data_IF_765205069564
#
_entry.id   IF_765205069564
#
_cell.length_a   1.000
_cell.length_b   1.000
_cell.length_c   1.000
_cell.angle_alpha   90.00
_cell.angle_beta   90.00
_cell.angle_gamma   90.00
#
_symmetry.space_group_name_H-M   'P 1'
#
loop_
_entity.id
_entity.type
_entity.pdbx_description
1 polymer ?
#
# COMPACT_ATOMS: atom_id res chain seq x y z
N UNK A 1 -32.12 -50.24 -53.66
CA UNK A 1 -30.85 -49.18 -53.40
C UNK A 1 -30.52 -48.00 -52.16
N UNK A 2 -30.92 -48.64 -50.98
CA UNK A 2 -30.62 -47.43 -50.00
C UNK A 2 -29.38 -46.86 -49.41
N UNK A 3 -29.55 -45.54 -50.29
CA UNK A 3 -28.15 -44.78 -49.79
C UNK A 3 -28.02 -43.88 -48.50
N UNK A 4 -27.07 -44.89 -47.59
CA UNK A 4 -27.15 -44.12 -45.88
C UNK A 4 -26.23 -42.93 -45.97
N UNK A 5 -26.79 -42.04 -45.39
CA UNK A 5 -26.29 -40.39 -45.25
C UNK A 5 -25.37 -40.78 -44.11
N UNK A 6 -24.16 -40.49 -43.28
CA UNK A 6 -23.43 -40.58 -42.61
C UNK A 6 -23.04 -38.88 -42.47
N UNK A 7 -24.08 -38.23 -40.98
CA UNK A 7 -23.76 -37.00 -40.96
C UNK A 7 -22.47 -37.32 -40.03
N UNK A 8 -21.03 -36.42 -40.61
CA UNK A 8 -20.69 -36.71 -39.27
C UNK A 8 -20.88 -35.40 -37.99
N UNK A 9 -21.55 -35.66 -37.20
CA UNK A 9 -21.08 -34.17 -36.26
C UNK A 9 -19.85 -33.98 -35.53
N UNK A 10 -19.11 -33.11 -36.23
CA UNK A 10 -17.99 -32.41 -34.95
C UNK A 10 -18.21 -31.50 -34.03
N UNK A 11 -18.16 -32.23 -32.89
CA UNK A 11 -18.04 -31.63 -31.53
C UNK A 11 -17.18 -30.74 -31.48
N UNK A 12 -17.05 -29.86 -31.59
CA UNK A 12 -16.39 -28.57 -31.41
C UNK A 12 -16.03 -28.25 -29.56
N UNK A 13 -15.07 -29.09 -29.29
CA UNK A 13 -15.05 -28.66 -27.50
C UNK A 13 -14.35 -27.25 -27.72
N UNK A 14 -15.10 -26.56 -26.83
CA UNK A 14 -14.35 -25.16 -26.95
C UNK A 14 -13.63 -25.40 -24.94
N UNK A 15 -12.27 -25.26 -25.49
CA UNK A 15 -11.19 -25.07 -24.48
C UNK A 15 -11.52 -23.91 -23.67
N UNK A 16 -12.59 -23.46 -22.40
CA UNK A 16 -12.26 -23.13 -21.72
C UNK A 16 -11.11 -22.48 -21.56
N UNK A 17 -9.93 -21.64 -22.18
CA UNK A 17 -8.75 -21.34 -21.22
C UNK A 17 -9.49 -20.45 -19.70
N UNK A 18 -8.64 -21.87 -18.80
CA UNK A 18 -8.81 -21.05 -17.12
C UNK A 18 -7.89 -20.03 -17.15
N UNK A 19 -8.44 -18.97 -17.06
CA UNK A 19 -6.64 -18.01 -16.83
C UNK A 19 -6.57 -18.40 -15.48
N UNK A 20 -4.79 -18.32 -15.99
CA UNK A 20 -4.17 -19.05 -15.08
C UNK A 20 -4.02 -18.15 -13.65
N UNK A 21 -4.14 -18.69 -12.45
CA UNK A 21 -4.46 -17.75 -11.07
C UNK A 21 -2.82 -17.06 -10.79
N UNK A 22 -2.57 -15.56 -10.49
CA UNK A 22 -1.56 -15.55 -9.84
C UNK A 22 -1.84 -14.99 -8.05
N UNK A 23 -1.25 -15.36 -7.15
CA UNK A 23 -1.41 -14.64 -6.01
C UNK A 23 -0.49 -13.71 -5.52
N UNK A 24 -0.69 -12.43 -5.28
CA UNK A 24 -0.39 -11.22 -4.89
C UNK A 24 -0.72 -10.65 -3.79
N UNK A 25 0.18 -10.78 -2.34
CA UNK A 25 0.16 -10.22 -1.16
C UNK A 25 0.25 -8.42 -1.08
N UNK A 26 -0.77 -8.16 -0.99
CA UNK A 26 -0.52 -6.32 -0.83
C UNK A 26 -1.56 -5.57 0.63
N UNK A 27 -0.68 -4.67 0.51
CA UNK A 27 -1.64 -3.90 2.32
C UNK A 27 -2.31 -3.62 1.82
N UNK A 28 -3.36 -3.45 2.94
CA UNK A 28 -4.56 -2.98 3.67
C UNK A 28 -4.75 -1.53 3.05
N UNK A 29 -3.45 -0.79 3.02
CA UNK A 29 -3.16 0.70 2.34
C UNK A 29 -3.41 1.14 1.19
N UNK A 30 -2.81 -0.43 0.21
CA UNK A 30 -2.88 -0.64 -1.22
C UNK A 30 -4.75 -0.36 -1.48
N UNK A 31 -5.20 -1.41 -0.86
CA UNK A 31 -6.57 -2.09 -1.07
C UNK A 31 -7.52 -0.81 -0.74
N UNK A 32 -7.16 -0.23 0.28
CA UNK A 32 -8.20 0.96 0.63
C UNK A 32 -7.71 2.23 0.05
N UNK A 33 -7.08 2.48 -0.81
CA UNK A 33 -6.84 3.16 -2.20
C UNK A 33 -7.76 3.20 -3.29
N UNK A 34 -8.54 2.09 -3.24
CA UNK A 34 -9.06 1.88 -4.53
C UNK A 34 -8.02 1.96 -6.25
N UNK A 35 -7.26 2.22 -5.79
CA UNK A 35 -6.30 2.00 -7.44
C UNK A 35 -5.96 0.42 -7.85
N UNK A 36 -6.53 -0.62 -7.14
CA UNK A 36 -6.75 -2.10 -7.51
C UNK A 36 -7.88 -2.44 -8.35
N UNK A 37 -8.84 -1.58 -8.03
CA UNK A 37 -10.55 -1.59 -9.06
C UNK A 37 -10.07 -1.07 -10.59
N UNK A 38 -8.49 -0.05 -10.61
CA UNK A 38 -8.38 0.39 -11.68
C UNK A 38 -7.30 -0.56 -12.18
N UNK A 39 -6.41 -0.62 -11.64
CA UNK A 39 -5.88 -1.53 -12.46
C UNK A 39 -5.81 -3.11 -12.49
N UNK A 40 -6.96 -3.85 -11.78
CA UNK A 40 -7.16 -5.38 -11.83
C UNK A 40 -7.77 -5.92 -13.35
N UNK A 41 -8.53 -4.91 -13.79
CA UNK A 41 -9.54 -5.17 -15.36
C UNK A 41 -8.12 -4.92 -16.51
N UNK A 42 -7.29 -4.03 -16.63
CA UNK A 42 -7.10 -3.54 -17.11
C UNK A 42 -5.20 -4.93 -17.51
N UNK A 43 -5.23 -5.65 -16.24
CA UNK A 43 -4.16 -6.26 -15.74
C UNK A 43 -4.46 -7.89 -16.48
N UNK A 44 -5.69 -8.16 -16.50
CA UNK A 44 -6.59 -9.02 -16.82
C UNK A 44 -6.61 -8.99 -18.55
N UNK A 45 -7.07 -8.03 -18.94
CA UNK A 45 -7.30 -7.70 -20.39
C UNK A 45 -6.32 -8.20 -20.87
N UNK A 46 -5.08 -7.87 -20.51
CA UNK A 46 -3.60 -7.47 -21.09
C UNK A 46 -2.68 -8.73 -21.45
N UNK A 47 -3.18 -9.55 -19.77
CA UNK A 47 -2.13 -10.83 -19.65
C UNK A 47 -2.79 -12.05 -19.60
N UNK A 48 -3.98 -11.60 -19.80
CA UNK A 48 -5.16 -12.89 -19.50
C UNK A 48 -5.00 -13.69 -18.12
N UNK A 49 -4.48 -13.13 -17.04
CA UNK A 49 -3.61 -13.18 -15.37
C UNK A 49 -5.15 -13.18 -14.53
N UNK A 50 -5.82 -14.05 -13.76
CA UNK A 50 -6.76 -13.62 -12.66
C UNK A 50 -5.99 -13.64 -11.64
N UNK A 51 -5.44 -12.31 -11.26
CA UNK A 51 -4.78 -11.92 -10.03
C UNK A 51 -5.64 -11.18 -9.02
N UNK A 52 -5.40 -12.68 -8.20
CA UNK A 52 -5.70 -12.73 -6.87
C UNK A 52 -4.92 -12.08 -5.44
N UNK A 53 -5.68 -10.74 -5.08
CA UNK A 53 -5.05 -10.10 -4.05
C UNK A 53 -5.31 -10.98 -2.43
N UNK A 54 -4.41 -11.26 -1.55
CA UNK A 54 -4.73 -11.23 -0.29
C UNK A 54 -3.82 -9.90 0.17
N UNK A 55 -5.14 -9.27 0.90
CA UNK A 55 -5.11 -8.29 1.76
C UNK A 55 -4.85 -8.45 2.70
N UNK A 56 -3.81 -8.19 2.98
CA UNK A 56 -2.47 -8.12 4.68
C UNK A 56 -1.95 -7.04 5.24
N UNK A 57 -1.10 -6.82 6.45
CA UNK A 57 -0.49 -5.85 6.15
C UNK A 57 0.93 -6.43 5.87
N UNK A 58 2.14 -5.39 6.07
CA UNK A 58 3.60 -5.72 5.46
C UNK A 58 3.96 -6.94 6.25
N UNK A 59 3.92 -7.16 7.09
CA UNK A 59 4.57 -8.06 7.84
C UNK A 59 4.13 -9.87 7.69
N UNK A 60 2.69 -9.41 7.62
CA UNK A 60 1.92 -10.69 7.15
C UNK A 60 2.06 -10.52 5.64
N UNK A 61 2.00 -10.15 4.87
CA UNK A 61 2.77 -10.53 3.21
C UNK A 61 3.83 -11.11 3.25
N UNK A 62 4.85 -10.81 3.79
CA UNK A 62 6.12 -10.85 3.46
C UNK A 62 6.01 -12.58 4.22
N UNK A 63 5.49 -12.81 5.29
CA UNK A 63 5.54 -14.11 5.97
C UNK A 63 4.73 -14.76 4.74
N UNK A 64 3.71 -14.96 4.58
CA UNK A 64 3.30 -15.65 3.26
C UNK A 64 3.91 -15.73 1.85
N UNK A 65 4.81 -14.80 1.83
CA UNK A 65 5.99 -14.81 0.70
C UNK A 65 7.02 -15.35 0.99
N UNK A 66 7.72 -15.56 2.47
CA UNK A 66 8.50 -16.76 2.56
C UNK A 66 8.29 -17.93 3.20
N UNK A 67 6.65 -18.32 3.13
CA UNK A 67 6.18 -19.45 2.95
C UNK A 67 6.25 -20.10 1.90
N UNK A 68 5.75 -19.13 0.83
CA UNK A 68 5.41 -19.66 -0.97
C UNK A 68 4.17 -19.78 -0.97
N UNK A 69 3.35 -19.11 0.05
CA UNK A 69 1.69 -18.90 -0.36
C UNK A 69 1.38 -18.03 -1.44
N UNK A 70 1.87 -17.44 -1.38
CA UNK A 70 2.01 -16.29 -2.68
C UNK A 70 2.62 -16.39 -3.31
N UNK A 71 2.90 -15.83 -5.18
CA UNK A 71 3.44 -15.70 -6.19
C UNK A 71 4.37 -14.39 -6.16
N UNK A 72 4.07 -13.49 -5.85
CA UNK A 72 4.50 -11.28 -5.31
C UNK A 72 3.77 -10.84 -4.17
N UNK A 73 4.81 -10.20 -3.50
CA UNK A 73 3.96 -9.21 -2.91
C UNK A 73 4.49 -7.86 -3.08
N UNK A 74 3.42 -7.19 -3.34
CA UNK A 74 3.59 -5.25 -3.30
C UNK A 74 3.08 -4.62 -1.76
N UNK A 75 4.20 -3.75 -1.52
CA UNK A 75 4.59 -3.57 -0.27
C UNK A 75 5.66 -2.04 0.15
N UNK A 76 5.42 -1.50 1.35
CA UNK A 76 5.94 -0.36 1.49
C UNK A 76 6.27 -0.49 2.57
N UNK A 77 7.84 -1.19 3.03
CA UNK A 77 8.29 -0.93 3.78
C UNK A 77 9.69 -1.04 3.33
N UNK A 78 10.91 -0.73 2.73
CA UNK A 78 12.25 -1.06 2.41
C UNK A 78 13.20 -1.37 3.02
N UNK A 79 13.16 -1.18 4.44
CA UNK A 79 13.62 -2.39 5.27
C UNK A 79 13.94 -3.56 5.58
N UNK A 80 12.27 -4.46 5.66
CA UNK A 80 11.88 -5.56 5.70
C UNK A 80 12.19 -5.88 4.14
N UNK A 81 11.62 -5.30 3.15
CA UNK A 81 11.91 -5.61 1.74
C UNK A 81 13.31 -6.29 1.46
N UNK A 82 14.42 -5.11 1.74
CA UNK A 82 15.66 -5.30 1.64
C UNK A 82 16.09 -6.74 2.08
N UNK A 83 15.45 -6.59 3.60
CA UNK A 83 15.83 -8.31 4.16
C UNK A 83 15.05 -9.40 3.91
N UNK A 84 14.06 -9.42 3.36
CA UNK A 84 13.53 -10.42 2.62
C UNK A 84 14.61 -10.98 1.23
N UNK A 85 14.57 -10.12 0.73
CA UNK A 85 15.60 -10.30 -0.29
C UNK A 85 16.92 -10.21 -0.23
N UNK A 86 17.33 -10.13 0.96
CA UNK A 86 18.82 -10.85 1.50
C UNK A 86 18.97 -12.21 1.87
N UNK A 87 17.69 -12.47 2.31
CA UNK A 87 17.68 -14.23 3.02
C UNK A 87 17.15 -14.81 1.89
N UNK A 88 17.68 -14.64 0.76
CA UNK A 88 16.87 -15.34 -0.70
C UNK A 88 15.62 -16.04 -0.74
N UNK A 89 14.67 -15.26 -0.25
CA UNK A 89 13.39 -15.14 -0.14
C UNK A 89 12.78 -14.73 -1.43
N UNK A 90 13.11 -13.73 -1.90
CA UNK A 90 12.49 -13.18 -2.75
C UNK A 90 13.50 -12.67 -3.90
N UNK A 91 13.50 -12.39 -4.77
CA UNK A 91 14.74 -12.54 -6.25
C UNK A 91 15.15 -11.27 -6.28
N UNK A 92 14.28 -10.42 -6.20
CA UNK A 92 14.74 -8.97 -6.22
C UNK A 92 13.21 -8.08 -5.87
N UNK A 93 13.84 -6.89 -5.39
CA UNK A 93 13.18 -5.83 -5.41
C UNK A 93 13.07 -4.76 -6.32
N UNK A 94 11.78 -4.33 -7.09
CA UNK A 94 11.37 -3.09 -7.90
C UNK A 94 10.47 -2.12 -7.51
N UNK A 95 10.85 -1.11 -7.50
CA UNK A 95 10.09 0.26 -6.90
C UNK A 95 8.69 0.50 -7.63
N UNK A 96 7.59 0.71 -8.28
CA UNK A 96 6.68 0.71 -8.55
C UNK A 96 6.14 2.30 -9.03
N UNK A 97 5.55 2.69 -7.60
CA UNK A 97 4.89 3.74 -7.38
C UNK A 97 5.17 4.15 -5.52
N UNK A 98 4.83 5.19 -5.43
CA UNK A 98 4.88 6.26 -4.37
C UNK A 98 3.87 6.93 -3.89
N UNK A 99 2.86 6.92 -2.65
CA UNK A 99 2.33 8.10 -2.25
C UNK A 99 2.78 8.76 -1.11
N UNK A 100 1.80 9.26 -0.14
CA UNK A 100 2.48 9.95 1.36
C UNK A 100 1.68 9.70 2.18
N UNK A 101 2.68 10.17 3.56
CA UNK A 101 1.74 10.15 4.76
C UNK A 101 1.52 11.75 5.07
N UNK A 102 0.43 12.42 5.31
CA UNK A 102 0.23 13.65 5.77
C UNK A 102 -0.20 13.72 7.37
N UNK A 103 0.15 14.83 7.81
CA UNK A 103 -0.22 15.08 9.19
C UNK A 103 -1.09 16.03 9.10
N UNK A 104 -2.35 15.32 9.58
CA UNK A 104 -3.74 15.97 10.24
C UNK A 104 -3.94 16.09 12.07
N UNK A 105 -4.28 17.14 11.42
CA UNK A 105 -5.46 17.66 13.14
C UNK A 105 -6.11 18.89 12.65
N UNK A 106 -6.29 19.46 14.34
CA UNK A 106 -7.55 20.60 14.23
C UNK A 106 -6.89 21.32 13.26
N UNK A 107 -8.40 22.39 12.90
CA UNK A 107 -8.07 23.39 11.80
C UNK A 107 -7.58 24.40 12.41
N UNK A 108 -8.04 25.06 13.96
CA UNK A 108 -7.43 25.56 14.75
C UNK A 108 -5.52 25.27 14.66
N UNK A 109 -5.15 24.39 14.59
CA UNK A 109 -3.54 24.11 15.35
C UNK A 109 -2.39 25.23 16.13
N UNK A 110 -3.41 24.65 16.96
CA UNK A 110 -2.45 25.28 18.36
C UNK A 110 -1.03 24.76 18.34
N UNK A 111 -0.79 23.69 17.87
CA UNK A 111 1.02 23.40 17.94
C UNK A 111 1.37 23.87 16.74
N UNK A 112 0.69 24.29 15.59
CA UNK A 112 1.43 25.25 14.67
C UNK A 112 2.16 24.80 13.38
N UNK A 113 1.80 23.23 13.10
CA UNK A 113 2.39 22.49 12.57
C UNK A 113 2.36 22.87 10.97
N UNK A 114 1.08 23.57 10.85
CA UNK A 114 1.22 24.09 9.07
C UNK A 114 1.95 25.44 8.46
N UNK A 115 2.80 25.89 9.70
CA UNK A 115 3.62 26.56 9.15
C UNK A 115 5.46 25.70 9.27
N UNK A 116 5.40 24.72 9.42
CA UNK A 116 6.51 24.02 9.50
C UNK A 116 7.43 23.59 8.28
N UNK A 117 8.43 23.69 8.12
CA UNK A 117 9.57 23.15 7.34
C UNK A 117 9.65 21.98 6.88
N UNK A 118 9.39 20.70 7.34
CA UNK A 118 9.44 19.10 8.09
C UNK A 118 8.76 18.85 9.34
N UNK A 119 8.60 17.66 8.30
CA UNK A 119 7.63 16.56 9.15
C UNK A 119 8.29 16.19 10.88
N UNK A 120 9.35 15.97 10.99
CA UNK A 120 10.24 16.03 12.15
C UNK A 120 10.14 17.63 13.25
N UNK A 121 9.98 18.54 12.80
CA UNK A 121 9.92 19.80 13.26
C UNK A 121 8.50 20.06 13.25
N UNK A 122 7.38 19.20 12.82
CA UNK A 122 5.99 19.18 12.84
C UNK A 122 5.42 17.84 14.41
N UNK A 123 6.37 16.91 14.17
CA UNK A 123 6.34 16.64 15.47
C UNK A 123 6.83 16.84 17.00
N UNK A 124 8.19 17.84 16.72
CA UNK A 124 8.51 18.41 17.53
C UNK A 124 7.33 19.30 18.33
N UNK A 125 7.19 20.25 17.63
CA UNK A 125 5.81 21.62 18.17
C UNK A 125 5.07 20.84 18.54
N UNK A 126 3.95 19.89 18.17
CA UNK A 126 3.14 19.05 18.48
C UNK A 126 3.53 18.53 20.41
N UNK A 127 4.84 17.77 20.43
CA UNK A 127 5.35 17.15 21.96
C UNK A 127 5.51 18.28 22.74
N UNK A 128 6.32 19.77 22.19
CA UNK A 128 6.51 20.68 22.76
C UNK A 128 5.14 21.15 23.54
N UNK A 129 4.53 21.08 22.87
CA UNK A 129 2.85 21.38 23.20
C UNK A 129 2.41 20.57 23.82
N UNK A 130 2.66 19.43 23.89
CA UNK A 130 2.06 18.30 24.34
C UNK A 130 0.50 18.02 24.12
N UNK A 131 0.22 18.34 22.83
CA UNK A 131 -1.26 18.28 22.00
C UNK A 131 -1.38 16.80 21.72
N UNK A 132 -2.82 16.95 21.95
CA UNK A 132 -3.46 15.67 21.40
C UNK A 132 -3.11 14.78 20.04
N UNK A 133 -2.36 13.91 20.29
CA UNK A 133 -1.45 13.07 19.20
C UNK A 133 -2.53 11.37 19.30
N UNK A 134 -2.74 11.15 17.99
CA UNK A 134 -3.11 9.74 17.70
C UNK A 134 -2.73 8.88 16.94
N UNK A 135 -1.69 7.51 17.66
CA UNK A 135 -0.86 6.93 17.30
C UNK A 135 -1.85 5.90 16.49
N UNK A 136 -1.60 4.97 15.18
CA UNK A 136 -2.01 3.64 15.20
C UNK A 136 -1.66 2.62 16.25
N UNK A 137 -0.17 2.41 16.63
CA UNK A 137 -0.13 1.28 17.68
C UNK A 137 0.02 0.28 17.32
N UNK A 138 -0.20 -0.33 16.07
CA UNK A 138 -0.75 -1.31 15.82
C UNK A 138 0.89 -2.34 14.89
N UNK A 139 1.76 -2.11 15.12
CA UNK A 139 3.17 -2.41 14.15
C UNK A 139 2.89 -2.26 12.37
N UNK A 140 1.91 -1.10 12.09
CA UNK A 140 1.64 -1.39 10.97
C UNK A 140 2.57 -0.40 10.09
N UNK A 141 2.60 0.03 8.50
CA UNK A 141 3.19 0.35 7.94
C UNK A 141 3.56 1.99 8.10
N UNK A 142 2.34 2.41 8.61
CA UNK A 142 1.72 4.09 8.70
C UNK A 142 2.73 4.21 10.56
N UNK A 143 2.55 3.13 11.00
CA UNK A 143 3.01 3.07 12.68
C UNK A 143 4.89 3.08 12.52
N UNK A 144 5.25 2.82 12.18
CA UNK A 144 6.79 2.58 11.47
C UNK A 144 7.03 3.90 10.81
N UNK A 145 6.58 4.13 9.77
CA UNK A 145 7.01 5.10 9.25
C UNK A 145 6.40 6.45 10.69
N UNK A 146 5.70 6.58 10.93
CA UNK A 146 5.34 7.78 11.97
C UNK A 146 6.43 7.54 13.48
N UNK A 147 7.04 6.13 13.98
CA UNK A 147 8.28 5.91 14.77
C UNK A 147 9.19 6.61 14.38
N UNK A 148 9.68 6.40 12.64
CA UNK A 148 10.56 6.99 12.04
C UNK A 148 10.79 8.66 12.14
N UNK A 149 9.67 9.28 11.97
CA UNK A 149 9.36 10.68 11.99
C UNK A 149 9.65 11.11 13.28
N UNK A 150 9.12 10.69 14.33
CA UNK A 150 9.66 10.55 15.78
C UNK A 150 10.44 10.41 16.43
N UNK A 151 11.93 9.59 15.68
CA UNK A 151 12.83 9.40 15.95
C UNK A 151 13.72 10.22 15.37
N UNK A 152 13.56 11.04 14.01
CA UNK A 152 14.14 12.06 13.64
C UNK A 152 13.87 13.67 14.16
N UNK A 153 12.68 13.44 14.82
CA UNK A 153 12.75 14.46 15.92
C UNK A 153 13.12 14.56 17.45
N UNK A 154 13.96 13.50 17.51
CA UNK A 154 14.93 13.48 18.73
C UNK A 154 14.21 13.02 19.66
N UNK A 155 12.62 12.50 19.57
CA UNK A 155 11.57 12.21 20.14
C UNK A 155 11.37 10.46 20.63
N UNK A 156 10.99 10.28 21.82
CA UNK A 156 10.88 8.82 22.21
C UNK A 156 9.24 8.74 22.53
N UNK A 157 8.36 8.06 22.33
CA UNK A 157 7.06 8.01 22.26
C UNK A 157 6.80 7.11 23.31
N UNK A 158 7.54 6.26 23.88
CA UNK A 158 7.57 5.67 24.97
C UNK A 158 7.64 6.29 26.67
N UNK A 159 8.28 8.03 26.47
CA UNK A 159 8.66 8.89 27.32
C UNK A 159 7.46 9.65 27.31
N UNK A 160 6.33 9.55 26.39
CA UNK A 160 5.19 10.50 26.16
C UNK A 160 3.89 10.16 27.31
N UNK A 161 3.16 11.90 27.98
CA UNK A 161 2.17 11.37 28.64
C UNK A 161 1.02 11.27 28.40
N UNK A 162 -0.26 11.15 28.69
CA UNK A 162 -1.50 11.18 28.16
C UNK A 162 -1.91 12.06 27.01
N UNK A 163 -0.86 12.55 26.62
CA UNK A 163 -1.33 13.85 25.33
C UNK A 163 -1.12 12.95 23.68
N UNK A 164 -0.61 11.39 24.07
CA UNK A 164 0.02 10.78 23.23
C UNK A 164 -1.25 9.43 23.23
N UNK A 165 -1.63 8.74 22.26
CA UNK A 165 -2.86 7.86 22.22
C UNK A 165 -2.26 7.15 21.22
N UNK A 166 -1.91 5.97 21.55
CA UNK A 166 -1.43 4.44 20.82
C UNK A 166 -3.22 3.99 20.84
N UNK A 167 -3.89 3.53 19.35
CA UNK A 167 -5.07 2.58 19.61
C UNK A 167 -5.00 1.05 19.49
N UNK A 168 -3.77 0.90 18.83
CA UNK A 168 -3.49 -0.88 18.41
C UNK A 168 -4.52 -0.87 17.46
N UNK A 169 -4.97 0.26 16.49
CA UNK A 169 -6.20 -0.18 15.41
C UNK A 169 -5.77 -0.12 13.92
N UNK A 170 -6.62 -0.44 13.10
CA UNK A 170 -6.34 0.01 11.70
C UNK A 170 -6.37 2.29 11.24
N UNK A 171 -6.05 2.46 10.24
CA UNK A 171 -6.27 3.82 9.82
C UNK A 171 -7.56 4.45 9.76
N UNK A 172 -8.84 3.95 9.49
CA UNK A 172 -10.03 4.30 9.78
C UNK A 172 -10.35 4.43 11.27
N UNK A 173 -10.07 3.30 12.26
CA UNK A 173 -10.15 3.86 13.57
C UNK A 173 -9.29 4.73 14.34
N UNK A 174 -7.92 4.73 13.75
CA UNK A 174 -7.27 5.69 14.08
C UNK A 174 -7.67 7.20 14.16
N UNK A 175 -7.89 7.44 12.72
CA UNK A 175 -8.86 8.69 12.21
C UNK A 175 -9.80 8.97 13.03
N UNK A 176 -11.05 7.81 13.04
CA UNK A 176 -12.67 8.30 13.80
C UNK A 176 -12.15 8.63 15.63
N UNK A 177 -10.79 8.22 16.01
CA UNK A 177 -10.26 8.33 17.49
C UNK A 177 -9.77 9.60 17.13
N UNK A 178 -9.25 10.27 16.08
CA UNK A 178 -8.48 11.31 16.50
C UNK A 178 -9.40 12.45 16.27
N UNK A 179 -10.47 12.00 15.05
CA UNK A 179 -11.49 13.10 14.96
C UNK A 179 -12.43 13.36 16.11
N UNK A 180 -13.01 12.67 16.74
CA UNK A 180 -13.55 12.39 18.05
C UNK A 180 -12.75 12.88 19.41
N UNK A 181 -11.47 13.10 19.57
CA UNK A 181 -10.77 13.74 20.43
C UNK A 181 -10.00 15.07 20.02
N UNK A 182 -10.10 15.83 18.63
CA UNK A 182 -10.07 16.37 17.99
C UNK A 182 -8.16 16.49 18.12
N UNK A 183 -7.74 15.68 17.47
CA UNK A 183 -5.97 15.48 17.73
C UNK A 183 -5.57 15.36 16.33
N UNK A 184 -4.21 15.54 16.55
CA UNK A 184 -3.18 15.45 15.61
C UNK A 184 -2.87 13.61 15.47
N UNK A 185 -2.63 13.73 14.21
CA UNK A 185 -2.64 11.89 13.54
C UNK A 185 -1.60 12.42 12.33
N UNK A 186 -0.91 10.88 12.02
CA UNK A 186 -0.14 10.72 11.18
C UNK A 186 -1.12 9.72 10.07
N UNK A 187 -1.19 9.93 8.89
CA UNK A 187 -2.34 9.08 8.41
C UNK A 187 -1.55 9.15 6.88
N UNK A 188 -1.76 7.71 5.79
CA UNK A 188 -1.86 7.71 4.29
C UNK A 188 -2.76 8.92 3.73
N UNK A 189 -2.64 9.50 2.58
CA UNK A 189 -3.41 10.31 2.26
C UNK A 189 -4.72 9.72 1.68
N UNK A 190 -4.72 8.67 1.01
CA UNK A 190 -5.74 7.92 0.51
C UNK A 190 -6.73 7.60 1.46
N UNK A 191 -6.45 7.06 2.80
CA UNK A 191 -7.20 6.81 3.88
C UNK A 191 -7.86 8.51 4.42
N UNK A 192 -7.58 9.61 4.77
CA UNK A 192 -7.30 10.60 4.48
C UNK A 192 -8.64 11.50 3.61
N UNK A 193 -8.27 10.80 2.36
CA UNK A 193 -8.83 11.46 1.41
C UNK A 193 -10.24 10.68 1.00
N UNK A 194 -10.44 9.76 1.96
CA UNK A 194 -11.64 8.67 1.87
C UNK A 194 -12.29 8.87 3.01
N UNK A 195 -12.17 9.76 4.17
CA UNK A 195 -12.33 9.64 5.34
C UNK A 195 -13.39 10.66 5.25
N UNK A 196 -14.84 10.00 5.99
CA UNK A 196 -15.73 11.00 5.96
C UNK A 196 -16.08 11.53 6.98
N UNK A 197 -15.85 11.11 8.81
CA UNK A 197 -16.10 11.90 9.92
C UNK A 197 -15.07 12.55 10.19
N UNK A 198 -14.43 13.61 9.06
CA UNK A 198 -13.53 14.34 9.17
C UNK A 198 -13.67 15.89 10.76
N UNK A 199 -14.97 16.18 10.92
CA UNK A 199 -15.31 16.94 11.78
C UNK A 199 -14.30 18.21 11.55
N UNK A 200 -13.56 18.60 12.93
CA UNK A 200 -13.01 19.50 12.90
C UNK A 200 -11.54 19.52 12.22
N UNK A 201 -10.87 18.60 11.89
CA UNK A 201 -9.85 17.95 11.37
C UNK A 201 -9.48 18.66 9.74
N UNK A 202 -7.93 19.08 9.51
CA UNK A 202 -7.85 19.39 8.12
C UNK A 202 -6.60 18.87 8.37
N UNK A 203 -5.98 18.32 6.44
CA UNK A 203 -4.31 18.47 6.45
C UNK A 203 -3.62 19.71 6.67
N UNK A 204 -2.66 19.31 7.56
CA UNK A 204 -2.28 20.53 7.91
C UNK A 204 -0.35 20.75 6.97
N UNK A 205 -0.10 19.60 7.14
CA UNK A 205 1.48 19.54 6.69
C UNK A 205 1.57 18.11 5.62
N UNK A 206 2.44 18.26 4.53
CA UNK A 206 2.68 17.08 3.38
C UNK A 206 3.77 17.55 3.01
N UNK A 207 4.42 16.81 1.52
CA UNK A 207 5.60 17.29 0.68
C UNK A 207 6.83 17.03 1.80
N UNK A 208 7.05 16.42 3.01
CA UNK A 208 8.81 16.15 3.00
C UNK A 208 9.03 15.07 2.68
N UNK A 209 10.01 14.69 2.04
CA UNK A 209 9.98 13.13 1.60
C UNK A 209 10.55 12.36 2.34
N UNK A 210 10.70 12.60 4.08
CA UNK A 210 10.66 11.56 4.90
C UNK A 210 9.65 11.19 4.86
N UNK A 211 8.27 11.87 4.45
CA UNK A 211 6.73 11.05 4.60
C UNK A 211 6.54 10.37 3.05
N UNK A 212 7.26 9.98 2.41
CA UNK A 212 7.01 9.37 0.70
C UNK A 212 6.70 8.12 0.86
N UNK A 213 6.01 7.26 0.79
CA UNK A 213 5.61 5.99 1.04
C UNK A 213 6.07 5.07 -0.27
N UNK A 214 6.76 4.57 -0.34
CA UNK A 214 7.67 3.82 -1.76
C UNK A 214 7.09 2.37 -1.67
N UNK A 215 5.81 1.82 -2.76
CA UNK A 215 5.53 0.90 -2.84
C UNK A 215 6.61 -0.05 -3.68
N UNK A 216 6.63 -1.02 -3.50
CA UNK A 216 8.05 -2.33 -4.40
C UNK A 216 7.38 -3.41 -4.43
N UNK A 217 7.32 -4.23 -5.58
CA UNK A 217 7.30 -5.37 -5.94
C UNK A 217 8.26 -6.23 -5.77
N UNK A 218 8.15 -7.44 -5.33
CA UNK A 218 8.75 -8.63 -4.92
C UNK A 218 8.36 -9.89 -5.39
N UNK A 219 8.95 -10.45 -6.68
CA UNK A 219 8.33 -11.75 -6.56
C UNK A 219 9.13 -13.08 -5.61
N UNK A 220 8.42 -13.70 -5.29
CA UNK A 220 8.84 -14.69 -4.78
C UNK A 220 9.51 -15.60 -5.03
N UNK A 221 11.19 -16.37 -4.80
CA UNK A 221 11.95 -16.85 -5.24
C UNK A 221 11.83 -18.27 -5.06
N UNK A 222 11.34 -18.51 -6.96
CA UNK A 222 11.35 -19.98 -7.23
C UNK A 222 11.98 -21.55 -6.70
N UNK A 223 13.34 -20.85 -6.46
CA UNK A 223 14.48 -21.51 -5.89
C UNK A 223 14.00 -22.53 -4.22
N UNK A 224 13.15 -21.44 -3.81
CA UNK A 224 12.77 -21.77 -2.32
C UNK A 224 11.95 -22.40 -2.52
N UNK A 225 10.65 -21.58 -3.50
CA UNK A 225 9.43 -21.81 -3.54
C UNK A 225 9.05 -22.40 -4.86
N UNK A 226 9.11 -24.02 -4.93
CA UNK A 226 9.36 -24.36 -6.59
C UNK A 226 7.59 -24.51 -7.50
N UNK A 227 6.78 -23.96 -6.36
CA UNK A 227 5.37 -23.95 -6.53
C UNK A 227 5.31 -22.40 -7.10
N UNK A 228 5.49 -21.67 -6.87
CA UNK A 228 5.36 -20.26 -6.98
C UNK A 228 4.87 -19.87 -8.75
N UNK A 229 4.14 -19.15 -9.24
CA UNK A 229 4.25 -19.11 -10.40
C UNK A 229 4.93 -17.93 -10.96
N UNK A 230 6.12 -18.00 -10.80
CA UNK A 230 7.15 -16.75 -10.91
C UNK A 230 7.01 -16.34 -12.54
N UNK A 231 7.26 -17.00 -13.37
CA UNK A 231 7.05 -16.53 -14.92
C UNK A 231 6.24 -15.68 -14.88
N UNK A 232 4.77 -15.77 -14.40
CA UNK A 232 3.43 -14.62 -14.30
C UNK A 232 3.49 -13.93 -13.58
N UNK A 233 4.57 -14.22 -12.45
CA UNK A 233 5.22 -12.97 -11.52
C UNK A 233 5.89 -11.50 -12.48
N UNK A 234 6.66 -12.56 -13.39
CA UNK A 234 7.48 -11.66 -14.11
C UNK A 234 6.69 -10.79 -14.66
N UNK A 235 5.74 -11.45 -15.96
CA UNK A 235 4.89 -11.09 -16.82
C UNK A 235 4.40 -9.93 -16.01
N UNK A 236 3.82 -9.70 -14.69
CA UNK A 236 3.29 -9.32 -14.15
C UNK A 236 4.21 -7.39 -13.84
N UNK A 237 5.28 -8.18 -13.16
CA UNK A 237 6.21 -7.10 -13.19
C UNK A 237 7.00 -6.11 -14.33
N UNK A 238 6.42 -7.18 -15.42
CA UNK A 238 6.74 -5.95 -16.73
C UNK A 238 5.27 -5.07 -16.86
N UNK A 239 4.43 -5.65 -17.06
CA UNK A 239 3.25 -5.01 -17.14
C UNK A 239 3.36 -3.45 -16.15
N UNK A 240 3.51 -3.27 -14.68
CA UNK A 240 3.63 -3.02 -13.62
C UNK A 240 4.34 -1.58 -14.32
N UNK A 241 5.29 -2.08 -14.77
CA UNK A 241 6.47 -1.12 -15.70
C UNK A 241 6.04 -0.51 -16.80
N UNK A 242 4.90 -0.82 -17.06
CA UNK A 242 4.91 -0.23 -18.44
C UNK A 242 4.04 1.32 -18.57
N UNK A 243 4.10 1.72 -19.64
CA UNK A 243 3.72 3.13 -19.48
C UNK A 243 2.01 3.29 -19.82
N UNK A 244 1.42 2.24 -20.14
CA UNK A 244 0.32 2.24 -19.69
C UNK A 244 -0.38 2.14 -17.80
N UNK A 245 0.76 1.22 -17.25
CA UNK A 245 0.64 0.82 -15.92
C UNK A 245 0.65 2.77 -15.12
N UNK A 246 2.48 3.29 -15.65
CA UNK A 246 2.53 4.31 -15.24
C UNK A 246 1.06 5.31 -15.73
N UNK A 247 0.36 5.81 -16.67
CA UNK A 247 -0.09 6.28 -17.28
C UNK A 247 -1.88 6.05 -16.26
N UNK A 248 -2.57 4.96 -15.62
CA UNK A 248 -3.21 4.66 -14.85
C UNK A 248 -2.91 5.09 -13.54
N UNK A 249 -1.75 4.76 -13.13
CA UNK A 249 -1.01 5.17 -11.91
C UNK A 249 -1.44 6.62 -11.48
N UNK A 250 -0.61 7.47 -12.35
CA UNK A 250 -0.50 9.17 -12.33
C UNK A 250 -1.77 9.43 -12.08
N UNK A 251 -3.01 8.91 -13.12
CA UNK A 251 -4.10 9.68 -13.67
C UNK A 251 -5.42 9.16 -13.02
N UNK A 252 -4.71 8.58 -11.87
CA UNK A 252 -5.50 7.88 -10.56
C UNK A 252 -5.77 9.26 -9.77
N UNK A 253 -6.67 9.49 -9.32
CA UNK A 253 -7.14 10.43 -8.14
C UNK A 253 -8.50 10.47 -7.41
N UNK A 254 -8.52 10.64 -6.44
CA UNK A 254 -9.35 11.20 -5.34
C UNK A 254 -10.07 11.96 -4.88
N UNK A 255 -11.49 12.25 -5.36
CA UNK A 255 -11.83 13.93 -4.71
C UNK A 255 -11.21 14.90 -6.03
N UNK A 256 -10.48 14.50 -6.77
CA UNK A 256 -9.83 15.70 -7.59
C UNK A 256 -8.47 15.83 -7.33
N UNK A 257 -7.77 15.00 -6.57
CA UNK A 257 -6.65 15.10 -5.81
C UNK A 257 -5.33 13.89 -6.61
N UNK A 258 -4.54 14.04 -6.96
CA UNK A 258 -3.64 12.40 -7.38
C UNK A 258 -3.29 11.95 -6.22
N UNK A 259 -3.25 10.92 -6.22
CA UNK A 259 -2.69 9.84 -4.61
C UNK A 259 -1.73 9.13 -5.05
N UNK A 260 -1.20 8.97 -6.20
CA UNK A 260 0.49 8.25 -6.44
C UNK A 260 0.63 8.55 -7.53
N UNK A 261 2.43 8.77 -7.41
CA UNK A 261 3.24 9.16 -8.75
C UNK A 261 4.11 7.74 -8.85
N UNK A 262 3.77 7.03 -10.03
CA UNK A 262 4.88 6.40 -10.77
C UNK A 262 5.93 6.28 -10.62
N UNK A 263 7.10 5.55 -10.55
CA UNK A 263 8.65 5.94 -10.55
C UNK A 263 9.58 4.73 -10.28
N UNK A 264 8.40 3.76 -11.37
CA UNK A 264 9.30 2.82 -11.98
C UNK A 264 10.25 3.01 -12.80
N UNK A 265 11.36 1.89 -12.74
CA UNK A 265 12.22 1.87 -13.98
C UNK A 265 12.56 0.46 -14.07
N UNK A 266 12.63 0.42 -15.74
CA UNK A 266 13.09 -0.57 -16.45
C UNK A 266 14.36 -1.31 -15.89
#
# INVERSE_FOLDING_TARGET
MIRTLISATFLFAANMAHADTLKLAVTTSFENSGLADVLLPEIEADLGIDLQLLVVGTGQALRLGAAGDVDAILVHSRASEEAFVADGLGTHRREIMYNDFVLIGPKSDKAQIGATSGAAESLQKIAVAQATYVSRGDDSGTHKAELKVWQIAERAPATFGSWYNAVGAGMGAALNTASALNAYILSDRASWLNFKNKGDLALLFSGDPVLFNQYAYLPVNPAKHPTVQYEMAMKLEEWLLSDKSAALINNYQINGETLFVFNGQK
#
